data_IF_390362917227
#
_entry.id   IF_390362917227
#
_cell.length_a   1.000
_cell.length_b   1.000
_cell.length_c   1.000
_cell.angle_alpha   90.00
_cell.angle_beta   90.00
_cell.angle_gamma   90.00
#
_symmetry.space_group_name_H-M   'P 1'
#
loop_
_entity.id
_entity.type
_entity.pdbx_description
1 polymer ?
#
# COMPACT_ATOMS: atom_id res chain seq x y z
N UNK A 1 -2.73 -6.95 -88.89
CA UNK A 1 -3.52 -6.46 -87.50
C UNK A 1 -2.07 -5.56 -86.63
N UNK A 2 -2.30 -4.59 -86.59
CA UNK A 2 -2.57 -3.82 -85.75
C UNK A 2 -2.21 -3.72 -84.18
N UNK A 3 -0.88 -3.45 -83.93
CA UNK A 3 -1.07 -1.61 -83.60
C UNK A 3 -1.27 -1.88 -81.88
N UNK A 4 0.02 -1.37 -81.19
CA UNK A 4 0.34 -0.50 -80.13
C UNK A 4 -0.06 -0.62 -78.28
N UNK A 5 0.09 -0.09 -77.51
CA UNK A 5 -0.26 0.59 -75.94
C UNK A 5 0.77 -0.03 -74.35
N UNK A 6 1.73 0.61 -74.64
CA UNK A 6 1.82 1.83 -73.62
C UNK A 6 1.60 0.81 -72.23
N UNK A 7 3.14 1.11 -71.54
CA UNK A 7 3.86 1.09 -70.57
C UNK A 7 3.00 1.86 -69.69
N UNK A 8 2.04 2.00 -69.05
CA UNK A 8 1.13 2.61 -68.23
C UNK A 8 2.16 2.60 -67.04
N UNK A 9 2.99 3.54 -66.53
CA UNK A 9 3.61 3.89 -65.19
C UNK A 9 2.15 4.29 -64.08
N UNK A 10 1.88 3.62 -63.43
CA UNK A 10 1.26 3.60 -62.20
C UNK A 10 2.31 4.64 -61.22
N UNK A 11 1.53 5.94 -61.04
CA UNK A 11 1.95 6.88 -59.67
C UNK A 11 1.15 6.50 -58.55
N UNK A 12 2.17 5.97 -57.81
CA UNK A 12 1.20 5.99 -56.67
C UNK A 12 1.12 7.12 -55.54
N UNK A 13 0.53 8.12 -56.04
CA UNK A 13 -0.08 9.49 -55.16
C UNK A 13 -1.09 9.51 -55.40
N UNK A 14 -1.94 9.13 -55.80
CA UNK A 14 -3.21 9.05 -55.96
C UNK A 14 -4.68 8.29 -55.08
N UNK A 15 -3.78 7.94 -53.56
CA UNK A 15 -4.71 6.89 -52.64
C UNK A 15 -4.50 7.30 -51.02
N UNK A 16 -4.85 8.81 -51.15
CA UNK A 16 -5.17 9.05 -49.43
C UNK A 16 -6.79 9.53 -49.22
N UNK A 17 -7.22 8.94 -49.61
CA UNK A 17 -9.18 8.93 -49.33
C UNK A 17 -9.17 9.83 -47.88
N UNK A 18 -9.93 10.87 -48.16
CA UNK A 18 -10.37 11.88 -47.21
C UNK A 18 -10.94 10.91 -45.92
N UNK A 19 -10.81 9.96 -45.86
CA UNK A 19 -11.21 9.15 -44.66
C UNK A 19 -10.66 8.72 -43.91
N UNK A 20 -9.17 9.15 -43.87
CA UNK A 20 -8.41 9.37 -43.15
C UNK A 20 -8.12 10.75 -41.59
N UNK A 21 -9.18 11.46 -42.53
CA UNK A 21 -9.06 12.88 -41.59
C UNK A 21 -10.00 12.78 -40.83
N UNK A 22 -11.26 11.67 -40.54
CA UNK A 22 -12.12 11.59 -39.60
C UNK A 22 -11.26 10.81 -38.62
N UNK A 23 -10.71 9.98 -37.87
CA UNK A 23 -10.22 9.44 -37.24
C UNK A 23 -9.30 10.10 -36.55
N UNK A 24 -8.46 10.79 -37.55
CA UNK A 24 -7.40 11.73 -37.37
C UNK A 24 -7.80 12.60 -36.20
N UNK A 25 -8.95 13.21 -36.89
CA UNK A 25 -9.68 14.54 -36.17
C UNK A 25 -10.23 14.14 -34.47
N UNK A 26 -10.93 13.01 -34.31
CA UNK A 26 -11.53 12.34 -33.27
C UNK A 26 -10.09 12.01 -32.71
N UNK A 27 -9.06 11.91 -32.70
CA UNK A 27 -7.72 11.40 -32.33
C UNK A 27 -7.59 12.30 -31.59
N UNK A 28 -7.16 13.89 -32.21
CA UNK A 28 -7.09 14.97 -31.82
C UNK A 28 -7.98 15.63 -30.78
N UNK A 29 -8.98 15.10 -31.04
CA UNK A 29 -10.30 15.67 -29.99
C UNK A 29 -10.28 15.03 -28.96
N UNK A 30 -10.30 13.71 -28.97
CA UNK A 30 -9.96 13.01 -27.36
C UNK A 30 -8.56 13.71 -26.79
N UNK A 31 -7.38 13.93 -27.26
CA UNK A 31 -6.39 14.38 -26.76
C UNK A 31 -6.47 15.88 -26.27
N UNK A 32 -7.28 16.95 -26.74
CA UNK A 32 -7.61 17.88 -26.02
C UNK A 32 -8.61 17.55 -25.34
N UNK A 33 -9.50 16.27 -25.01
CA UNK A 33 -10.84 16.81 -23.82
C UNK A 33 -9.90 15.91 -22.60
N UNK A 34 -8.51 15.03 -22.98
CA UNK A 34 -8.09 14.62 -21.89
C UNK A 34 -6.90 15.46 -21.08
N UNK A 35 -6.50 16.51 -21.83
CA UNK A 35 -6.08 17.60 -21.44
C UNK A 35 -6.66 18.39 -20.75
N UNK A 36 -8.23 18.97 -21.20
CA UNK A 36 -9.33 19.99 -20.96
C UNK A 36 -9.64 19.32 -19.37
N UNK A 37 -9.95 17.93 -18.93
CA UNK A 37 -9.85 17.27 -17.63
C UNK A 37 -8.78 17.34 -17.31
N UNK A 38 -7.89 16.84 -17.68
CA UNK A 38 -6.94 17.25 -16.33
C UNK A 38 -5.77 18.59 -16.11
N UNK A 39 -6.64 19.72 -16.65
CA UNK A 39 -6.48 21.17 -16.60
C UNK A 39 -7.86 21.65 -15.48
N UNK A 40 -8.63 20.58 -15.30
CA UNK A 40 -9.96 20.78 -14.98
C UNK A 40 -10.39 19.97 -13.58
N UNK A 41 -9.94 19.02 -13.29
CA UNK A 41 -9.73 18.03 -12.51
C UNK A 41 -9.04 18.67 -11.15
N UNK A 42 -8.36 19.51 -10.80
CA UNK A 42 -7.52 20.16 -9.47
C UNK A 42 -9.07 21.10 -9.43
N UNK A 43 -9.49 22.01 -9.51
CA UNK A 43 -10.31 22.94 -9.34
C UNK A 43 -11.80 22.05 -9.34
N UNK A 44 -11.85 20.99 -9.68
CA UNK A 44 -13.05 20.33 -9.33
C UNK A 44 -12.89 19.62 -8.13
N UNK A 45 -11.89 18.82 -7.45
CA UNK A 45 -11.13 18.20 -6.64
C UNK A 45 -10.96 18.65 -5.30
N UNK A 46 -11.40 19.04 -4.55
CA UNK A 46 -10.65 20.12 -3.53
C UNK A 46 -10.31 19.04 -2.50
N UNK A 47 -9.19 18.32 -2.73
CA UNK A 47 -8.62 17.49 -1.40
C UNK A 47 -8.17 17.88 -0.79
N UNK A 48 -8.51 18.51 0.65
CA UNK A 48 -8.35 19.08 1.82
C UNK A 48 -7.24 18.26 2.28
N UNK A 49 -5.97 18.69 2.63
CA UNK A 49 -5.10 17.61 3.30
C UNK A 49 -5.69 17.32 4.48
N UNK A 50 -5.59 16.21 4.74
CA UNK A 50 -5.81 15.87 5.94
C UNK A 50 -4.93 15.50 6.92
N UNK A 51 -4.29 16.81 7.82
CA UNK A 51 -3.59 16.73 8.56
C UNK A 51 -3.75 16.25 9.76
N UNK A 52 -2.44 15.38 10.48
CA UNK A 52 -3.06 14.65 11.87
C UNK A 52 -3.45 15.36 12.75
N UNK A 53 -3.81 15.00 13.77
CA UNK A 53 -4.54 15.55 15.03
C UNK A 53 -3.44 15.48 15.55
N UNK A 54 -2.57 16.98 15.83
CA UNK A 54 -1.62 16.70 17.09
C UNK A 54 -2.17 16.95 18.22
N UNK A 55 -1.92 16.04 19.18
CA UNK A 55 -2.72 16.68 21.06
C UNK A 55 -1.37 16.49 21.25
N UNK A 56 -1.52 17.79 21.82
CA UNK A 56 -0.75 18.49 22.77
C UNK A 56 -0.36 18.05 24.25
N UNK A 57 -0.06 16.92 24.55
CA UNK A 57 0.04 16.83 25.91
C UNK A 57 0.85 17.91 26.92
N UNK A 58 0.43 18.64 27.72
CA UNK A 58 1.19 19.40 28.40
C UNK A 58 1.41 18.15 29.36
N UNK A 59 2.50 18.05 29.89
CA UNK A 59 3.36 17.43 30.88
C UNK A 59 3.61 18.23 32.01
N UNK A 60 2.88 17.97 32.72
CA UNK A 60 3.33 18.99 34.32
C UNK A 60 4.29 18.01 35.19
N UNK A 61 5.13 18.47 35.41
CA UNK A 61 6.21 17.90 36.38
C UNK A 61 5.77 17.90 37.59
N UNK A 62 5.21 16.92 38.72
CA UNK A 62 4.86 16.98 40.09
C UNK A 62 5.50 17.72 41.35
N UNK A 63 6.84 18.58 40.63
CA UNK A 63 7.36 19.18 41.33
C UNK A 63 7.14 20.74 41.59
N UNK A 64 6.14 21.02 40.61
CA UNK A 64 5.28 22.57 40.52
C UNK A 64 3.97 22.77 41.68
N UNK A 65 3.58 21.76 41.80
CA UNK A 65 2.63 21.88 43.00
C UNK A 65 2.73 21.59 44.48
N UNK A 66 4.37 21.30 44.74
CA UNK A 66 4.68 21.55 46.04
C UNK A 66 5.01 23.23 46.97
N UNK A 67 5.15 23.86 45.57
CA UNK A 67 5.97 25.57 45.88
C UNK A 67 5.31 26.28 46.06
N UNK A 68 3.48 26.22 46.17
CA UNK A 68 2.51 27.65 46.48
C UNK A 68 2.35 27.30 47.42
N UNK A 69 3.14 26.92 48.85
CA UNK A 69 2.42 26.61 50.00
C UNK A 69 3.21 27.91 50.85
N UNK A 70 4.38 28.87 50.35
CA UNK A 70 5.76 28.95 51.58
C UNK A 70 5.14 30.57 50.75
N UNK A 71 4.45 31.85 50.66
CA UNK A 71 5.15 33.33 51.23
C UNK A 71 3.94 33.85 52.06
N UNK A 72 4.33 34.68 53.20
CA UNK A 72 3.04 35.29 54.07
C UNK A 72 2.85 36.58 53.92
N UNK A 73 1.60 36.66 53.90
CA UNK A 73 0.76 37.94 53.80
C UNK A 73 1.46 39.13 53.71
N UNK A 74 1.36 40.46 53.48
CA UNK A 74 1.62 41.74 53.28
C UNK A 74 0.72 42.81 53.03
N UNK A 75 -0.11 43.27 53.35
CA UNK A 75 -0.78 44.37 52.81
C UNK A 75 -0.78 45.85 53.73
N UNK A 76 -1.20 47.02 52.80
CA UNK A 76 -1.26 47.35 51.81
C UNK A 76 -1.25 49.17 51.91
N UNK A 77 -1.30 49.43 50.22
CA UNK A 77 -1.32 51.26 49.98
C UNK A 77 -0.33 51.91 48.99
N UNK A 78 -0.92 52.72 48.46
CA UNK A 78 -1.68 53.02 47.58
C UNK A 78 -1.37 53.93 46.02
N UNK A 79 -2.04 54.23 45.24
CA UNK A 79 -2.30 54.94 44.39
C UNK A 79 -1.49 55.04 43.24
N UNK A 80 -1.85 55.52 42.21
CA UNK A 80 -2.15 56.78 40.75
C UNK A 80 -2.69 56.10 40.00
N UNK A 81 -3.92 56.95 39.95
CA UNK A 81 -4.85 57.08 38.31
C UNK A 81 -4.54 57.67 38.53
N UNK A 82 -4.41 58.91 36.80
CA UNK A 82 -4.44 59.81 36.35
C UNK A 82 -5.14 59.44 34.81
N UNK A 83 -6.79 59.86 34.85
CA UNK A 83 -7.39 59.70 33.89
C UNK A 83 -7.11 61.07 32.89
N UNK A 84 -7.81 61.25 31.49
CA UNK A 84 -9.19 60.66 30.46
C UNK A 84 -8.40 61.54 28.94
N UNK A 85 -9.58 61.52 27.69
CA UNK A 85 -10.18 61.89 27.32
C UNK A 85 -11.16 60.75 26.78
N UNK A 86 -12.85 61.17 26.76
CA UNK A 86 -13.65 62.15 26.66
C UNK A 86 -14.50 62.07 24.88
N UNK A 87 -15.29 61.26 25.13
CA UNK A 87 -16.62 61.77 24.38
C UNK A 87 -16.71 61.74 22.66
N UNK A 88 -17.93 61.26 21.86
CA UNK A 88 -19.54 60.88 22.57
C UNK A 88 -20.04 60.15 21.48
N UNK A 89 -21.08 59.49 22.08
CA UNK A 89 -22.74 60.10 22.17
C UNK A 89 -23.40 59.75 20.69
N UNK A 90 -24.08 58.24 20.26
CA UNK A 90 -25.63 58.04 19.88
C UNK A 90 -25.98 58.94 19.18
N UNK A 91 -27.16 59.29 18.48
CA UNK A 91 -27.85 57.81 18.17
C UNK A 91 -28.60 57.79 16.25
N UNK A 92 -29.22 56.58 16.44
CA UNK A 92 -30.80 56.21 15.95
C UNK A 92 -31.50 55.87 14.84
N UNK A 93 -32.13 54.29 15.07
CA UNK A 93 -33.26 53.69 14.46
C UNK A 93 -33.39 53.55 12.88
N UNK A 94 -33.76 52.13 12.86
CA UNK A 94 -35.18 52.06 11.84
C UNK A 94 -35.04 50.35 12.05
N UNK A 95 -36.87 49.97 12.81
CA UNK A 95 -37.13 48.40 12.86
C UNK A 95 -38.31 48.86 11.38
N UNK A 96 -39.03 47.28 10.79
CA UNK A 96 -39.87 46.39 11.69
C UNK A 96 -40.16 45.25 11.09
N UNK A 97 -40.24 44.07 12.53
CA UNK A 97 -41.65 43.96 12.67
C UNK A 97 -41.77 42.77 11.94
N UNK A 98 -41.63 41.17 12.47
CA UNK A 98 -43.09 40.37 12.90
C UNK A 98 -43.33 39.76 14.06
N UNK A 99 -43.65 40.21 15.38
CA UNK A 99 -45.19 39.69 15.98
C UNK A 99 -45.38 38.10 15.52
N UNK A 100 -44.93 36.97 17.11
CA UNK A 100 -46.04 36.35 17.68
C UNK A 100 -46.39 36.40 18.87
N UNK A 101 -48.18 36.14 19.32
CA UNK A 101 -48.82 36.30 19.97
C UNK A 101 -48.46 35.62 21.12
N UNK A 102 -48.59 36.62 22.12
CA UNK A 102 -49.52 35.93 23.54
C UNK A 102 -50.50 35.01 23.76
N UNK A 103 -50.73 33.73 24.33
CA UNK A 103 -51.90 33.05 25.10
C UNK A 103 -52.01 33.31 26.40
N UNK A 104 -52.90 33.42 27.10
CA UNK A 104 -53.10 33.29 28.48
C UNK A 104 -53.89 32.20 28.83
N UNK A 105 -53.77 31.89 30.40
CA UNK A 105 -54.05 29.84 30.79
C UNK A 105 -55.65 29.64 31.07
N UNK A 106 -55.49 28.76 31.20
CA UNK A 106 -56.26 27.85 31.52
C UNK A 106 -56.42 26.99 32.54
N UNK A 107 -57.11 26.75 33.84
CA UNK A 107 -56.98 26.07 35.12
C UNK A 107 -57.60 24.82 35.12
N UNK A 108 -57.03 23.56 35.71
CA UNK A 108 -56.75 23.30 36.92
C UNK A 108 -56.53 21.62 37.13
N UNK A 109 -56.37 20.94 38.15
CA UNK A 109 -55.87 21.14 39.47
C UNK A 109 -55.22 20.27 39.91
N UNK A 110 -54.34 20.16 41.23
CA UNK A 110 -53.95 18.82 42.32
C UNK A 110 -53.03 17.77 41.76
N UNK A 111 -51.73 18.21 42.32
CA UNK A 111 -51.55 16.97 43.51
C UNK A 111 -51.36 15.66 43.71
N UNK A 112 -50.51 14.76 43.46
CA UNK A 112 -49.75 14.10 44.69
C UNK A 112 -48.73 13.44 44.27
N UNK A 113 -47.73 13.57 44.97
CA UNK A 113 -46.51 13.13 45.09
C UNK A 113 -46.35 11.39 45.59
N UNK A 114 -46.19 10.81 44.54
CA UNK A 114 -45.28 9.48 44.96
C UNK A 114 -43.77 8.85 44.45
N UNK A 115 -43.37 8.61 45.28
CA UNK A 115 -42.01 8.21 46.10
C UNK A 115 -41.72 6.99 44.73
N UNK A 116 -40.64 7.06 44.70
CA UNK A 116 -39.43 6.10 43.86
C UNK A 116 -39.21 4.92 44.84
N UNK A 117 -39.90 3.76 43.65
CA UNK A 117 -39.47 2.54 44.50
C UNK A 117 -37.87 1.81 44.02
N UNK A 118 -37.17 1.61 44.75
CA UNK A 118 -35.75 0.70 44.36
C UNK A 118 -35.58 -0.23 43.77
N UNK A 119 -35.11 -0.07 42.57
CA UNK A 119 -34.97 -1.53 41.76
C UNK A 119 -34.27 -2.45 42.23
N UNK A 120 -34.76 -3.42 42.76
CA UNK A 120 -34.48 -5.22 42.29
C UNK A 120 -33.07 -5.40 41.96
N UNK A 121 -32.07 -5.41 41.70
CA UNK A 121 -31.09 -6.31 41.06
C UNK A 121 -31.44 -7.70 41.20
N UNK A 122 -31.97 -8.92 40.99
CA UNK A 122 -31.86 -10.45 40.84
C UNK A 122 -31.09 -10.55 39.75
N UNK A 123 -30.52 -11.38 40.36
CA UNK A 123 -28.57 -12.29 39.36
C UNK A 123 -29.38 -13.11 38.49
N UNK A 124 -29.66 -13.18 37.30
CA UNK A 124 -30.11 -14.13 36.30
C UNK A 124 -29.13 -14.93 36.32
N UNK A 125 -29.41 -15.91 36.92
CA UNK A 125 -28.93 -17.57 36.95
C UNK A 125 -28.42 -17.75 35.56
N UNK A 126 -27.72 -17.79 34.64
CA UNK A 126 -27.02 -18.18 33.50
C UNK A 126 -26.80 -19.60 33.98
N UNK A 127 -27.77 -20.88 33.31
CA UNK A 127 -26.93 -22.04 32.93
C UNK A 127 -25.96 -22.32 32.10
N UNK A 128 -24.57 -22.69 32.35
CA UNK A 128 -23.82 -22.96 31.65
C UNK A 128 -24.30 -24.53 31.32
N UNK A 129 -24.41 -24.86 30.41
CA UNK A 129 -24.36 -25.70 29.39
C UNK A 129 -22.73 -26.23 29.30
N UNK A 130 -22.17 -27.28 30.05
CA UNK A 130 -21.26 -27.53 30.00
C UNK A 130 -21.70 -29.20 28.99
N UNK A 131 -21.23 -28.82 27.62
CA UNK A 131 -21.47 -29.80 26.73
C UNK A 131 -20.69 -29.25 25.41
N UNK A 132 -19.39 -29.33 25.17
CA UNK A 132 -19.28 -29.05 23.43
C UNK A 132 -19.98 -29.94 22.84
N UNK A 133 -20.98 -29.06 21.84
CA UNK A 133 -22.08 -29.70 20.87
C UNK A 133 -21.38 -30.53 19.68
N UNK A 134 -21.76 -31.23 18.95
CA UNK A 134 -21.66 -32.15 17.74
C UNK A 134 -20.91 -30.96 16.76
N UNK A 135 -21.53 -29.86 16.64
CA UNK A 135 -21.17 -28.96 15.51
C UNK A 135 -19.73 -28.37 15.88
N UNK A 136 -19.22 -28.39 17.17
CA UNK A 136 -18.33 -27.53 17.39
C UNK A 136 -17.01 -28.77 17.24
N UNK A 137 -17.05 -29.91 17.43
CA UNK A 137 -16.54 -31.36 17.84
C UNK A 137 -15.72 -31.19 16.54
N UNK A 138 -16.69 -31.35 15.38
CA UNK A 138 -16.80 -31.45 13.73
C UNK A 138 -15.82 -30.17 12.88
N UNK A 139 -16.37 -29.13 13.82
CA UNK A 139 -15.28 -28.00 13.16
C UNK A 139 -13.83 -28.11 13.44
N UNK A 140 -13.83 -28.93 14.91
CA UNK A 140 -12.44 -28.88 15.48
C UNK A 140 -11.31 -30.03 14.57
N UNK A 141 -12.35 -30.71 14.60
CA UNK A 141 -11.63 -31.98 13.37
C UNK A 141 -11.23 -31.37 12.50
N UNK A 142 -12.25 -30.64 11.58
CA UNK A 142 -11.94 -30.36 10.13
C UNK A 142 -10.55 -28.99 9.84
N UNK A 143 -10.62 -28.40 11.53
CA UNK A 143 -9.31 -27.36 11.34
C UNK A 143 -8.16 -28.49 11.45
N UNK A 144 -8.45 -29.82 12.58
CA UNK A 144 -7.41 -30.42 12.59
C UNK A 144 -6.48 -30.65 11.45
N UNK A 145 -7.54 -31.20 10.65
CA UNK A 145 -7.53 -32.08 9.63
C UNK A 145 -6.39 -30.73 8.22
N UNK A 146 -6.96 -29.84 8.09
CA UNK A 146 -6.45 -28.51 7.13
C UNK A 146 -4.79 -28.73 7.83
N UNK A 147 -4.78 -28.33 9.30
CA UNK A 147 -3.45 -27.95 9.64
C UNK A 147 -2.23 -29.25 9.33
N UNK A 148 -3.16 -30.57 9.84
CA UNK A 148 -2.12 -31.60 9.20
C UNK A 148 -1.42 -31.53 7.41
N UNK A 149 -3.18 -31.26 6.92
CA UNK A 149 -2.28 -31.48 5.27
C UNK A 149 -1.46 -30.27 4.94
N UNK A 150 -1.77 -29.16 5.96
CA UNK A 150 -0.73 -27.98 5.70
C UNK A 150 0.90 -28.60 5.67
N UNK A 151 0.70 -29.26 6.86
CA UNK A 151 2.50 -29.24 7.06
C UNK A 151 2.58 -30.37 6.26
N UNK A 152 2.36 -31.15 6.11
CA UNK A 152 2.50 -31.86 5.04
C UNK A 152 3.18 -31.49 3.82
N UNK A 153 1.98 -31.24 2.75
CA UNK A 153 2.28 -29.81 2.18
C UNK A 153 3.79 -28.82 1.97
N UNK A 154 4.15 -28.52 3.30
CA UNK A 154 5.19 -27.68 3.54
C UNK A 154 6.74 -28.75 3.62
N UNK A 155 6.62 -29.97 4.23
CA UNK A 155 7.60 -30.90 4.75
C UNK A 155 7.96 -31.13 3.20
N UNK A 156 6.60 -31.81 2.00
CA UNK A 156 7.14 -31.90 0.48
C UNK A 156 7.44 -30.84 -0.13
N UNK A 157 7.03 -29.48 0.14
CA UNK A 157 7.75 -28.70 -0.66
C UNK A 157 9.60 -28.10 -0.01
N UNK A 158 9.57 -28.47 1.02
CA UNK A 158 10.67 -28.23 1.32
C UNK A 158 12.12 -29.79 1.12
N UNK A 159 11.13 -30.72 1.66
CA UNK A 159 12.00 -32.17 0.34
C UNK A 159 12.25 -31.56 -0.87
N UNK A 160 11.55 -31.40 -1.89
CA UNK A 160 11.20 -31.00 -3.15
C UNK A 160 12.42 -30.14 -3.34
N UNK A 161 12.45 -29.05 -2.59
CA UNK A 161 13.35 -27.57 -2.66
C UNK A 161 14.86 -28.46 -2.20
N UNK A 162 15.12 -29.04 -1.62
CA UNK A 162 16.37 -29.78 -0.91
C UNK A 162 16.84 -30.85 -1.84
N UNK A 163 16.15 -31.57 -2.69
CA UNK A 163 16.10 -32.54 -3.59
C UNK A 163 16.88 -31.37 -5.48
N UNK A 164 16.41 -30.79 -5.57
CA UNK A 164 16.47 -29.97 -6.24
C UNK A 164 17.44 -29.01 -6.03
N UNK A 165 17.84 -28.30 -5.20
CA UNK A 165 19.23 -27.79 -4.64
C UNK A 165 20.59 -29.02 -4.77
N UNK A 166 20.24 -29.95 -3.96
CA UNK A 166 21.17 -31.86 -4.55
C UNK A 166 21.64 -31.75 -5.79
N UNK A 167 20.13 -31.52 -6.56
CA UNK A 167 20.38 -31.84 -8.22
C UNK A 167 21.15 -31.48 -8.80
N UNK A 168 20.86 -29.80 -8.13
CA UNK A 168 21.63 -28.66 -8.99
C UNK A 168 23.22 -28.67 -8.43
N UNK A 169 23.46 -28.92 -7.28
CA UNK A 169 25.10 -28.98 -6.56
C UNK A 169 25.54 -30.58 -7.71
N UNK A 170 24.62 -31.47 -7.75
CA UNK A 170 25.18 -32.65 -8.50
C UNK A 170 25.66 -32.21 -9.86
N UNK A 171 24.94 -31.41 -10.88
CA UNK A 171 25.16 -31.22 -12.47
C UNK A 171 26.25 -29.96 -12.53
N UNK A 172 26.44 -29.05 -11.10
CA UNK A 172 27.64 -28.11 -11.40
C UNK A 172 28.52 -29.00 -11.23
N UNK A 173 28.87 -29.62 -10.40
CA UNK A 173 30.08 -30.48 -10.07
C UNK A 173 30.64 -31.45 -11.67
N UNK A 174 29.50 -32.14 -11.99
CA UNK A 174 29.56 -32.84 -12.95
C UNK A 174 30.09 -32.03 -14.32
N UNK A 175 29.57 -30.91 -14.62
CA UNK A 175 30.13 -30.06 -15.58
C UNK A 175 31.51 -29.37 -15.70
N UNK A 176 31.87 -28.81 -14.32
CA UNK A 176 32.97 -28.94 -13.58
C UNK A 176 34.30 -29.89 -14.07
N UNK A 177 33.69 -30.71 -13.86
CA UNK A 177 34.15 -32.34 -13.81
C UNK A 177 34.86 -32.91 -15.86
N UNK A 178 33.75 -32.47 -16.39
CA UNK A 178 33.32 -32.27 -17.84
C UNK A 178 34.74 -30.99 -18.41
N UNK A 179 34.61 -30.34 -17.82
CA UNK A 179 35.81 -28.50 -17.91
C UNK A 179 36.86 -29.20 -18.18
N UNK A 180 37.71 -29.76 -16.32
CA UNK A 180 38.34 -29.97 -15.92
C UNK A 180 39.13 -31.56 -17.06
N UNK A 181 38.43 -31.98 -17.63
CA UNK A 181 38.70 -33.16 -18.71
C UNK A 181 38.84 -32.74 -20.06
N UNK A 182 38.08 -31.65 -20.37
CA UNK A 182 37.77 -31.45 -21.89
C UNK A 182 39.66 -30.66 -21.98
N UNK A 183 39.98 -29.79 -20.96
CA UNK A 183 41.06 -28.83 -20.74
C UNK A 183 42.69 -29.64 -21.02
N UNK A 184 42.68 -31.02 -20.40
CA UNK A 184 43.47 -31.75 -20.60
C UNK A 184 44.01 -32.55 -22.00
N UNK A 185 43.32 -32.47 -22.93
CA UNK A 185 43.38 -33.28 -23.80
C UNK A 185 43.19 -31.78 -25.36
N UNK A 186 44.35 -31.35 -25.78
CA UNK A 186 44.86 -30.51 -26.90
C UNK A 186 45.94 -30.91 -26.99
N UNK A 187 46.07 -31.77 -28.67
CA UNK A 187 47.54 -30.92 -29.59
C UNK A 187 46.54 -30.33 -30.60
N UNK A 188 47.04 -29.60 -30.93
CA UNK A 188 46.54 -28.68 -32.15
C UNK A 188 46.34 -29.52 -33.70
N UNK A 189 45.09 -29.46 -34.68
CA UNK A 189 45.77 -29.41 -35.66
C UNK A 189 44.15 -29.09 -36.81
N UNK A 190 44.64 -28.29 -37.45
CA UNK A 190 43.06 -27.88 -38.58
C UNK A 190 42.72 -29.24 -39.19
N UNK A 191 41.49 -29.06 -39.88
CA UNK A 191 40.93 -29.74 -41.31
C UNK A 191 39.55 -30.16 -41.29
N UNK A 192 39.04 -28.95 -41.91
CA UNK A 192 37.58 -29.34 -42.61
C UNK A 192 37.25 -30.85 -43.12
N UNK A 193 36.07 -30.82 -43.04
CA UNK A 193 34.80 -31.51 -43.96
C UNK A 193 33.60 -31.90 -43.48
N UNK A 194 32.41 -32.32 -44.44
CA UNK A 194 31.08 -31.97 -44.35
C UNK A 194 30.37 -33.17 -44.16
N UNK A 195 29.01 -33.21 -43.60
CA UNK A 195 28.01 -33.93 -44.14
C UNK A 195 27.48 -35.27 -43.20
N UNK A 196 26.46 -34.63 -42.30
CA UNK A 196 25.18 -35.22 -41.82
C UNK A 196 24.59 -36.89 -41.98
N UNK A 197 23.94 -37.42 -41.03
CA UNK A 197 22.55 -36.98 -40.31
C UNK A 197 22.68 -38.00 -38.76
N UNK A 198 21.42 -37.70 -38.38
CA UNK A 198 20.23 -38.55 -37.31
C UNK A 198 20.81 -38.75 -36.53
N UNK A 199 20.28 -38.01 -34.81
CA UNK A 199 19.47 -38.67 -34.02
C UNK A 199 18.42 -37.51 -33.11
N UNK A 200 17.10 -37.63 -33.16
CA UNK A 200 16.58 -36.80 -32.43
C UNK A 200 16.45 -37.32 -30.73
N UNK A 201 17.62 -36.53 -29.82
CA UNK A 201 17.14 -35.83 -28.78
C UNK A 201 17.23 -34.39 -28.44
N UNK A 202 16.02 -34.42 -27.82
CA UNK A 202 15.01 -33.28 -27.71
C UNK A 202 15.57 -32.79 -25.84
N UNK A 203 17.31 -32.39 -25.97
CA UNK A 203 17.08 -31.74 -25.03
C UNK A 203 17.15 -29.93 -24.87
N UNK A 204 16.46 -29.73 -24.60
CA UNK A 204 16.34 -27.91 -24.08
C UNK A 204 17.75 -27.66 -23.68
N UNK A 205 18.74 -27.27 -23.78
CA UNK A 205 20.03 -26.88 -24.07
C UNK A 205 19.64 -25.45 -23.49
N UNK A 206 19.31 -25.04 -22.13
CA UNK A 206 19.30 -23.55 -20.91
C UNK A 206 20.31 -22.97 -21.69
N UNK A 207 20.48 -22.08 -23.02
CA UNK A 207 21.16 -21.37 -23.41
C UNK A 207 21.35 -20.00 -21.97
N UNK A 208 22.34 -20.08 -21.57
CA UNK A 208 22.43 -18.43 -20.65
C UNK A 208 22.45 -17.70 -21.73
N UNK A 209 22.13 -15.93 -21.93
CA UNK A 209 22.05 -15.70 -22.31
C UNK A 209 23.25 -14.92 -22.66
N UNK A 210 24.75 -15.67 -23.11
CA UNK A 210 25.61 -14.90 -24.21
C UNK A 210 25.26 -13.89 -25.00
N UNK A 211 25.02 -12.34 -24.09
CA UNK A 211 25.27 -11.25 -25.35
C UNK A 211 24.41 -10.83 -25.77
N UNK A 212 22.83 -10.66 -25.79
CA UNK A 212 22.58 -9.83 -26.36
C UNK A 212 21.89 -8.96 -25.28
N UNK A 213 21.77 -7.44 -25.41
CA UNK A 213 21.69 -6.37 -24.20
C UNK A 213 20.45 -7.41 -22.92
N UNK A 214 20.52 -7.26 -21.69
CA UNK A 214 19.61 -7.61 -21.30
C UNK A 214 18.51 -6.28 -20.58
N UNK A 215 17.55 -6.87 -20.90
CA UNK A 215 16.45 -6.01 -20.92
C UNK A 215 16.18 -5.45 -20.06
N UNK A 216 16.02 -4.23 -20.00
CA UNK A 216 15.63 -3.07 -18.71
C UNK A 216 15.03 -3.85 -18.09
N UNK A 217 13.55 -4.92 -18.16
CA UNK A 217 12.75 -5.59 -17.64
C UNK A 217 13.68 -6.46 -16.50
N UNK A 218 14.31 -7.15 -16.88
CA UNK A 218 15.13 -8.29 -16.16
C UNK A 218 15.76 -7.45 -14.89
N UNK A 219 16.30 -6.31 -15.19
CA UNK A 219 17.14 -5.43 -13.92
C UNK A 219 16.21 -5.32 -13.47
N UNK A 220 14.95 -4.53 -13.42
CA UNK A 220 13.95 -4.12 -12.89
C UNK A 220 13.18 -5.40 -11.96
N UNK A 221 12.78 -6.53 -12.43
CA UNK A 221 12.53 -7.81 -11.33
C UNK A 221 13.19 -8.07 -10.72
N UNK A 222 14.63 -8.16 -10.93
CA UNK A 222 15.42 -8.41 -9.57
C UNK A 222 15.83 -7.13 -8.63
N UNK A 223 15.73 -6.07 -9.32
CA UNK A 223 15.65 -5.07 -8.19
C UNK A 223 14.23 -4.98 -7.35
N UNK A 224 13.04 -5.17 -7.80
CA UNK A 224 11.73 -5.69 -7.04
C UNK A 224 11.84 -6.69 -5.91
N UNK A 225 12.52 -8.20 -6.38
CA UNK A 225 12.72 -8.82 -5.96
C UNK A 225 13.78 -8.87 -4.53
N UNK A 226 15.03 -7.54 -4.54
CA UNK A 226 15.75 -7.43 -3.46
C UNK A 226 14.92 -6.20 -2.89
N UNK A 227 14.04 -5.34 -3.20
CA UNK A 227 13.26 -4.36 -2.29
C UNK A 227 11.95 -4.92 -1.44
N UNK A 228 11.35 -6.57 -2.14
CA UNK A 228 10.52 -6.97 -1.33
C UNK A 228 10.87 -7.77 -0.03
N UNK A 229 12.24 -8.42 -0.74
CA UNK A 229 12.53 -9.43 0.52
C UNK A 229 13.20 -8.29 1.40
N UNK A 230 14.18 -7.35 1.44
CA UNK A 230 14.07 -6.36 2.83
C UNK A 230 13.28 -6.13 3.46
N UNK A 231 11.76 -5.51 2.73
CA UNK A 231 10.59 -5.68 3.82
C UNK A 231 9.88 -6.70 4.06
N UNK A 232 9.78 -7.64 3.58
CA UNK A 232 9.56 -8.46 4.13
C UNK A 232 9.87 -9.20 5.22
N UNK A 233 11.44 -9.49 4.98
CA UNK A 233 12.45 -9.42 6.45
C UNK A 233 12.04 -8.69 7.75
N UNK A 234 11.66 -7.62 7.16
CA UNK A 234 10.90 -6.73 8.66
C UNK A 234 9.82 -6.81 8.35
N UNK A 235 8.82 -7.43 8.01
CA UNK A 235 7.22 -7.68 8.28
C UNK A 235 7.17 -8.60 9.38
N UNK A 236 6.94 -8.07 10.65
CA UNK A 236 6.58 -8.65 11.95
C UNK A 236 5.16 -8.68 12.39
N UNK A 237 4.46 -9.30 12.72
CA UNK A 237 3.19 -9.07 12.94
C UNK A 237 3.39 -10.46 14.55
N UNK A 238 2.96 -9.20 15.75
CA UNK A 238 3.05 -9.98 17.13
C UNK A 238 2.32 -11.02 17.16
N UNK A 239 2.63 -12.10 17.91
CA UNK A 239 1.33 -13.55 17.72
C UNK A 239 -0.03 -13.08 18.99
N UNK A 240 0.39 -11.99 19.83
CA UNK A 240 -0.22 -11.76 20.85
C UNK A 240 -1.67 -11.57 20.49
N UNK A 241 -1.85 -11.32 19.17
CA UNK A 241 -3.18 -11.14 18.99
C UNK A 241 -3.44 -11.93 17.60
N UNK A 242 -4.68 -12.09 17.24
CA UNK A 242 -5.32 -13.18 16.42
C UNK A 242 -5.66 -12.73 15.07
N UNK A 243 -4.80 -12.30 13.92
CA UNK A 243 -4.49 -11.55 12.73
C UNK A 243 -5.85 -12.22 12.27
N UNK A 244 -6.88 -11.15 11.04
CA UNK A 244 -7.47 -12.76 10.26
C UNK A 244 -6.93 -12.43 9.22
N UNK A 245 -6.99 -13.53 8.38
CA UNK A 245 -6.33 -13.90 7.12
C UNK A 245 -6.88 -12.87 5.73
N UNK A 246 -7.62 -12.37 6.32
CA UNK A 246 -8.48 -11.44 5.40
C UNK A 246 -8.37 -10.10 5.43
N UNK A 247 -7.72 -10.14 6.26
CA UNK A 247 -6.74 -8.41 6.52
C UNK A 247 -5.87 -8.47 5.01
N UNK A 248 -6.12 -7.03 4.54
CA UNK A 248 -5.28 -6.45 3.36
C UNK A 248 -5.38 -5.13 3.78
N UNK A 249 -3.84 -4.35 3.06
CA UNK A 249 -3.52 -2.79 2.98
C UNK A 249 -2.82 -3.09 1.85
N UNK A 250 -3.16 -2.20 1.24
CA UNK A 250 -1.49 -2.08 0.18
C UNK A 250 -1.22 -0.69 0.45
N UNK A 251 0.28 -0.64 0.10
CA UNK A 251 0.68 0.78 0.47
C UNK A 251 1.67 1.04 -0.59
N UNK A 252 1.33 2.26 -0.78
CA UNK A 252 2.58 2.65 -1.92
C UNK A 252 3.13 3.13 -1.38
N UNK A 253 4.83 3.28 -1.91
CA UNK A 253 6.12 4.13 -1.79
C UNK A 253 6.53 4.47 -2.76
N UNK A 254 7.29 5.34 -2.64
CA UNK A 254 8.09 6.50 -3.36
C UNK A 254 9.70 6.06 -3.14
N UNK A 255 10.57 5.53 -4.00
CA UNK A 255 11.72 5.48 -3.69
C UNK A 255 12.42 6.27 -4.72
N UNK A 256 13.84 7.04 -3.92
CA UNK A 256 14.70 7.42 -4.61
C UNK A 256 15.56 6.34 -5.43
N UNK A 257 16.94 6.91 -6.12
CA UNK A 257 17.65 5.85 -6.51
C UNK A 257 18.69 5.43 -5.48
N UNK A 258 18.95 6.08 -4.87
CA UNK A 258 19.78 6.08 -2.88
C UNK A 258 18.95 4.47 -2.08
N UNK A 259 17.57 4.67 -2.68
CA UNK A 259 16.73 3.38 -1.87
C UNK A 259 16.24 4.53 -0.74
N UNK A 260 16.67 6.36 -0.44
CA UNK A 260 15.53 6.20 0.32
C UNK A 260 13.94 6.62 -0.32
N UNK A 261 13.46 6.22 0.72
CA UNK A 261 11.55 6.43 0.83
C UNK A 261 11.41 7.81 0.86
N UNK A 262 11.25 8.53 0.11
CA UNK A 262 10.69 9.89 0.26
C UNK A 262 9.20 10.11 0.40
N UNK A 263 8.18 9.33 0.09
CA UNK A 263 6.40 9.43 -0.10
C UNK A 263 6.07 7.84 0.59
N UNK A 264 5.61 7.78 1.15
CA UNK A 264 4.51 6.95 1.45
C UNK A 264 3.02 7.11 1.55
N UNK A 265 1.86 6.35 1.15
CA UNK A 265 0.24 6.41 1.64
C UNK A 265 -0.17 4.86 0.94
N UNK A 266 -1.40 5.13 1.62
CA UNK A 266 -2.15 3.46 1.75
C UNK A 266 -3.07 3.89 0.68
N UNK A 267 -3.32 3.27 -0.77
CA UNK A 267 -4.07 3.15 -1.39
C UNK A 267 -5.29 2.38 -0.92
N UNK A 268 -5.30 1.41 -0.49
CA UNK A 268 -6.22 0.70 0.53
C UNK A 268 -5.94 0.24 1.95
N UNK A 269 -6.80 0.76 2.62
CA UNK A 269 -6.40 0.50 4.19
C UNK A 269 -7.38 -0.86 5.04
N UNK A 270 -6.29 -1.39 5.39
CA UNK A 270 -7.19 -2.64 6.48
C UNK A 270 -7.99 -1.99 7.46
N UNK A 271 -9.13 -2.78 7.98
CA UNK A 271 -10.05 -2.38 8.81
C UNK A 271 -9.48 -2.42 9.99
N UNK A 272 -8.34 -2.91 10.06
CA UNK A 272 -7.46 -3.28 11.84
C UNK A 272 -6.80 -2.06 11.54
N UNK A 273 -6.49 -1.12 12.43
CA UNK A 273 -6.12 0.16 12.60
C UNK A 273 -4.59 -0.13 13.32
N UNK A 274 -4.29 -1.30 13.38
CA UNK A 274 -2.97 -2.05 14.40
C UNK A 274 -2.42 -2.68 12.97
N UNK A 275 -3.10 -3.26 12.26
CA UNK A 275 -2.38 -3.80 10.71
C UNK A 275 -1.85 -2.56 10.24
N UNK A 276 -2.48 -1.68 9.83
CA UNK A 276 -1.92 -0.82 9.12
C UNK A 276 -0.55 0.12 10.00
N UNK A 277 -0.65 -0.29 11.16
CA UNK A 277 0.51 0.41 11.95
C UNK A 277 1.66 -0.34 11.94
N UNK A 278 1.54 -1.64 11.86
CA UNK A 278 2.19 -2.39 11.48
C UNK A 278 3.39 -2.26 9.83
N UNK A 279 1.98 -2.32 9.19
CA UNK A 279 2.74 -2.05 7.70
C UNK A 279 3.55 -0.91 7.59
N UNK A 280 3.41 0.40 8.39
CA UNK A 280 3.79 1.64 7.94
C UNK A 280 5.44 1.25 9.03
N UNK A 281 5.20 0.62 10.07
CA UNK A 281 6.42 0.21 10.70
C UNK A 281 7.55 -0.66 9.84
N UNK A 282 6.93 -1.66 8.92
CA UNK A 282 7.72 -2.56 8.71
C UNK A 282 8.93 -1.63 7.57
N UNK A 283 7.92 -1.13 6.54
CA UNK A 283 8.19 -0.11 5.64
C UNK A 283 9.43 0.85 6.08
N UNK A 284 9.51 1.67 7.90
CA UNK A 284 10.37 2.65 7.67
C UNK A 284 11.35 1.46 8.49
N UNK A 285 11.27 0.27 9.27
CA UNK A 285 12.57 -0.72 9.68
C UNK A 285 13.37 -0.90 8.73
N UNK A 286 12.62 -1.04 7.41
CA UNK A 286 13.31 -1.15 6.15
C UNK A 286 14.30 -0.66 5.41
N UNK A 287 13.77 0.43 5.76
CA UNK A 287 14.50 1.91 5.42
C UNK A 287 15.93 2.01 6.08
N UNK A 288 17.16 2.15 4.59
CA UNK A 288 17.28 2.21 3.44
C UNK A 288 17.16 1.14 2.94
N UNK A 289 15.93 0.92 1.92
CA UNK A 289 15.79 -0.15 0.87
C UNK A 289 17.25 -0.03 -0.12
N UNK A 290 17.02 -1.25 -1.03
CA UNK A 290 18.32 -1.56 -2.02
C UNK A 290 18.26 -0.19 -3.09
N UNK A 291 19.92 0.49 -3.27
CA UNK A 291 19.24 1.24 -4.14
C UNK A 291 18.74 1.29 -5.69
N UNK A 292 19.21 1.93 -6.42
CA UNK A 292 18.60 0.93 -7.91
C UNK A 292 19.67 0.69 -8.76
N UNK A 293 19.44 -0.23 -9.60
CA UNK A 293 20.44 -0.21 -10.32
C UNK A 293 21.06 0.13 -11.77
N UNK A 294 22.81 0.63 -11.65
CA UNK A 294 22.98 1.48 -12.32
C UNK A 294 22.42 1.56 -13.89
N UNK A 295 21.58 0.32 -14.25
CA UNK A 295 20.68 -0.14 -15.87
C UNK A 295 20.08 0.68 -15.63
N UNK A 296 19.24 0.85 -14.64
CA UNK A 296 18.11 1.73 -14.85
C UNK A 296 17.95 3.34 -14.93
N UNK A 297 17.67 4.11 -15.90
CA UNK A 297 17.87 5.63 -16.15
C UNK A 297 16.67 6.27 -15.04
N UNK A 298 15.77 5.84 -14.49
CA UNK A 298 14.89 6.32 -13.90
C UNK A 298 15.36 6.84 -12.01
N UNK A 299 15.32 8.38 -11.87
CA UNK A 299 15.99 8.64 -10.47
C UNK A 299 15.20 8.22 -9.69
N UNK A 300 13.71 8.15 -9.02
CA UNK A 300 12.44 7.75 -8.26
C UNK A 300 11.20 7.13 -8.91
N UNK A 301 11.07 6.23 -8.25
CA UNK A 301 10.22 4.67 -8.38
C UNK A 301 8.92 4.78 -7.81
N UNK A 302 8.07 4.39 -8.11
CA UNK A 302 7.09 3.90 -7.03
C UNK A 302 6.34 2.86 -7.40
N UNK A 303 6.47 2.17 -5.79
CA UNK A 303 6.10 0.76 -5.45
C UNK A 303 4.90 0.45 -5.19
N UNK A 304 3.52 -0.21 -5.49
CA UNK A 304 2.77 -0.85 -4.10
C UNK A 304 2.52 -2.03 -3.90
N UNK A 305 2.69 -2.05 -3.00
CA UNK A 305 2.95 -3.35 -1.63
C UNK A 305 1.86 -3.33 -0.96
N UNK A 306 1.58 -5.05 -1.12
CA UNK A 306 0.52 -5.50 -0.65
C UNK A 306 0.58 -6.39 0.74
N UNK A 307 0.25 -6.13 1.56
CA UNK A 307 0.62 -6.73 2.96
C UNK A 307 -0.69 -7.77 3.45
N UNK A 308 -0.67 -8.66 3.71
CA UNK A 308 -1.30 -9.69 4.45
C UNK A 308 -0.77 -10.80 6.11
N UNK A 309 -1.59 -10.88 6.66
CA UNK A 309 -1.16 -11.71 7.85
C UNK A 309 0.13 -12.71 7.35
N UNK A 310 1.51 -12.79 7.71
CA UNK A 310 2.21 -14.14 6.99
C UNK A 310 2.64 -14.05 5.90
N UNK A 311 2.15 -13.13 4.99
CA UNK A 311 2.42 -12.78 3.35
C UNK A 311 2.55 -11.13 2.99
N UNK A 312 3.76 -11.22 2.28
CA UNK A 312 3.91 -9.95 0.88
C UNK A 312 3.77 -10.39 -0.02
N UNK A 313 3.08 -9.17 -0.72
CA UNK A 313 2.93 -9.67 -2.29
C UNK A 313 3.67 -8.35 -3.07
#
# INVERSE_FOLDING_TARGET
MKLLGSNGVISPLGMLSTEWRKPFNISIGLHVLVLAIAMLAPALFDRQPRLPEIYTVKLFTATEVAEQKAVPAQAPAPKTVAKPAVRDIEPETKKPVVSIQPAKPEVAPVVETTIAKPVSLSPRKQKLKVGKTPEEKALEEAKLSQVVQRLKADSARKEAKEAAEAAAKNAVNKLADALKTSTAVRPATDGKATTKPSATEKTTAVSGPSGTGIEPDFYMKQYLSAVYQKIHDNWVLPDLQNWDDSLEAVLVITLRRDGIVTDSFFEHKSKNIYFNQFVLKAVKDAAPLPPFPDQLKENTFEIGLRFKPGELY
#
